data_IF_894257927972
#
_entry.id   IF_894257927972
#
_cell.length_a   1.000
_cell.length_b   1.000
_cell.length_c   1.000
_cell.angle_alpha   90.00
_cell.angle_beta   90.00
_cell.angle_gamma   90.00
#
_symmetry.space_group_name_H-M   'P 1'
#
loop_
_entity.id
_entity.type
_entity.pdbx_description
1 polymer ?
#
# COMPACT_ATOMS: atom_id res chain seq x y z
N UNK A 1 14.49 26.06 -9.11
CA UNK A 1 13.26 25.09 -7.89
C UNK A 1 12.48 26.23 -6.98
N UNK A 2 12.33 27.59 -7.04
CA UNK A 2 12.18 28.46 -6.72
C UNK A 2 9.99 28.29 -8.12
N UNK A 3 10.33 28.03 -8.89
CA UNK A 3 9.04 28.44 -10.12
C UNK A 3 8.34 26.68 -9.72
N UNK A 4 9.20 25.77 -9.82
CA UNK A 4 8.73 23.93 -9.76
C UNK A 4 8.19 23.93 -8.25
N UNK A 5 8.70 25.08 -7.01
CA UNK A 5 8.28 24.87 -5.74
C UNK A 5 6.75 25.32 -5.88
N UNK A 6 6.64 26.89 -6.60
CA UNK A 6 5.13 27.50 -6.66
C UNK A 6 4.58 26.48 -7.19
N UNK A 7 4.79 25.78 -8.84
CA UNK A 7 3.75 25.24 -8.90
C UNK A 7 3.41 23.52 -8.62
N UNK A 8 4.12 23.02 -7.73
CA UNK A 8 3.71 21.84 -6.91
C UNK A 8 2.99 22.63 -6.00
N UNK A 9 3.48 23.24 -5.00
CA UNK A 9 2.53 24.18 -4.01
C UNK A 9 1.08 24.33 -4.50
N UNK A 10 0.65 24.82 -5.65
CA UNK A 10 -0.67 25.09 -5.62
C UNK A 10 -0.99 24.02 -6.37
N UNK A 11 -1.07 22.86 -7.37
CA UNK A 11 -1.56 21.52 -7.52
C UNK A 11 -1.37 20.94 -5.99
N UNK A 12 -0.98 20.48 -5.25
CA UNK A 12 -0.34 19.71 -3.58
C UNK A 12 -0.64 20.30 -2.56
N UNK A 13 -0.53 21.58 -2.38
CA UNK A 13 -0.49 22.46 -1.25
C UNK A 13 0.69 22.25 -0.22
N UNK A 14 2.17 21.41 -0.72
CA UNK A 14 2.92 21.25 -0.31
C UNK A 14 3.74 21.29 -1.50
N UNK A 15 5.43 21.88 -1.00
CA UNK A 15 5.99 21.45 -1.97
C UNK A 15 7.41 21.20 -1.52
N UNK A 16 8.30 20.43 -1.92
CA UNK A 16 9.64 20.28 -1.73
C UNK A 16 10.53 21.63 -1.35
N UNK A 17 11.25 22.62 -0.57
CA UNK A 17 12.04 23.31 -0.96
C UNK A 17 13.60 23.28 -0.88
N UNK A 18 13.61 21.79 -0.07
CA UNK A 18 14.69 21.19 -0.22
C UNK A 18 15.36 20.46 -0.87
N UNK A 19 16.65 20.71 -1.75
CA UNK A 19 17.15 19.32 -2.73
C UNK A 19 17.41 18.35 -2.64
N UNK A 20 18.66 17.91 -1.07
CA UNK A 20 18.72 17.03 -0.35
C UNK A 20 17.53 16.23 0.16
N UNK A 21 16.12 16.89 0.80
CA UNK A 21 15.52 16.05 1.10
C UNK A 21 14.16 15.42 0.03
N UNK A 22 14.07 16.02 -0.95
CA UNK A 22 13.92 15.91 -1.92
C UNK A 22 13.95 14.49 -2.19
N UNK A 23 15.49 14.00 -2.74
CA UNK A 23 16.34 12.96 -3.20
C UNK A 23 16.57 11.98 -2.04
N UNK A 24 16.77 12.45 -0.96
CA UNK A 24 16.65 11.09 0.46
C UNK A 24 14.94 10.94 0.22
N UNK A 25 14.24 11.67 0.34
CA UNK A 25 12.45 10.75 0.02
C UNK A 25 12.66 9.94 -0.99
N UNK A 26 13.00 10.54 -2.26
CA UNK A 26 13.16 9.36 -3.17
C UNK A 26 13.53 8.16 -3.37
N UNK A 27 14.95 8.17 -1.99
CA UNK A 27 15.21 6.99 -1.98
C UNK A 27 14.61 6.42 -1.04
N UNK A 28 13.93 6.94 -0.02
CA UNK A 28 13.26 6.66 1.00
C UNK A 28 12.01 5.48 0.75
N UNK A 29 11.31 6.16 0.07
CA UNK A 29 9.95 5.37 -0.40
C UNK A 29 10.10 4.25 -1.09
N UNK A 30 11.48 4.28 -2.33
CA UNK A 30 11.77 3.02 -2.71
C UNK A 30 12.40 2.00 -1.85
N UNK A 31 12.94 2.21 -1.06
CA UNK A 31 13.74 1.48 0.23
C UNK A 31 13.18 0.62 1.04
N UNK A 32 11.71 1.36 2.10
CA UNK A 32 10.55 1.70 2.70
C UNK A 32 9.40 0.25 1.94
N UNK A 33 9.28 0.53 0.46
CA UNK A 33 8.56 -0.23 -0.08
C UNK A 33 8.85 -1.34 -0.21
N UNK A 34 10.38 -1.58 -0.92
CA UNK A 34 11.19 -2.96 -0.73
C UNK A 34 11.16 -3.79 0.44
N UNK A 35 11.18 -2.55 1.77
CA UNK A 35 11.58 -3.36 2.84
C UNK A 35 10.28 -4.25 3.56
N UNK A 36 8.26 -3.29 3.37
CA UNK A 36 7.70 -3.65 3.80
C UNK A 36 6.92 -5.55 2.83
N UNK A 37 7.52 -5.14 1.59
CA UNK A 37 7.07 -6.20 0.80
C UNK A 37 8.01 -7.65 1.25
N UNK A 38 9.49 -7.25 1.81
CA UNK A 38 9.97 -7.89 2.21
C UNK A 38 9.23 -9.06 3.29
N UNK A 39 9.24 -8.30 4.27
CA UNK A 39 8.37 -9.07 5.35
C UNK A 39 7.04 -9.30 5.35
N UNK A 40 6.25 -9.03 4.66
CA UNK A 40 5.54 -9.56 3.95
C UNK A 40 5.47 -10.56 3.00
N UNK A 41 6.83 -11.08 2.63
CA UNK A 41 6.91 -12.14 2.18
C UNK A 41 7.77 -13.36 3.27
N UNK A 42 8.28 -12.69 3.88
CA UNK A 42 8.92 -13.73 5.48
C UNK A 42 7.23 -14.13 5.90
N UNK A 43 6.51 -13.53 6.23
CA UNK A 43 5.66 -13.59 6.91
C UNK A 43 5.29 -14.99 6.28
N UNK A 44 4.82 -14.55 4.52
CA UNK A 44 4.23 -16.27 3.75
C UNK A 44 4.78 -17.21 4.15
N UNK A 45 6.21 -17.45 3.62
CA UNK A 45 7.06 -18.39 4.34
C UNK A 45 6.98 -19.06 5.29
N UNK A 46 6.38 -18.20 6.63
CA UNK A 46 5.97 -19.00 7.84
C UNK A 46 4.61 -19.33 7.99
N UNK A 47 3.88 -19.43 6.91
CA UNK A 47 2.30 -19.25 6.26
C UNK A 47 1.28 -18.56 7.62
N UNK A 48 2.01 -17.28 8.18
CA UNK A 48 1.27 -16.01 8.48
C UNK A 48 0.91 -15.12 7.31
N UNK A 49 0.00 -15.84 6.71
CA UNK A 49 -1.33 -15.09 6.01
C UNK A 49 -2.07 -14.10 6.44
N UNK A 50 -2.13 -13.13 5.71
CA UNK A 50 -3.06 -12.54 6.35
C UNK A 50 -4.74 -12.47 5.43
N UNK A 51 -4.94 -13.68 5.55
CA UNK A 51 -6.23 -14.24 4.75
C UNK A 51 -7.60 -14.09 5.49
N UNK A 52 -7.41 -14.42 6.69
CA UNK A 52 -8.68 -14.13 7.73
C UNK A 52 -8.58 -12.83 8.34
N UNK A 53 -9.18 -12.12 7.39
CA UNK A 53 -10.25 -10.86 8.63
C UNK A 53 -11.68 -11.85 8.92
N UNK A 54 -11.10 -11.76 10.64
CA UNK A 54 -11.77 -12.23 11.51
C UNK A 54 -13.31 -11.67 11.39
N UNK A 55 -13.11 -10.46 10.90
CA UNK A 55 -14.19 -9.40 11.30
C UNK A 55 -15.26 -9.96 9.61
N UNK A 56 -15.00 -10.47 8.99
CA UNK A 56 -15.82 -10.83 7.73
C UNK A 56 -16.17 -11.40 7.67
N UNK A 57 -15.93 -12.65 7.82
CA UNK A 57 -16.67 -14.55 8.39
C UNK A 57 -17.69 -14.03 9.08
N UNK A 58 -18.12 -13.50 10.19
CA UNK A 58 -19.37 -13.20 10.84
C UNK A 58 -20.23 -12.76 9.80
N UNK A 59 -20.02 -11.73 8.64
CA UNK A 59 -20.80 -10.83 8.16
C UNK A 59 -21.19 -11.47 6.55
N UNK A 60 -20.08 -12.61 6.16
CA UNK A 60 -20.41 -12.88 5.06
C UNK A 60 -21.68 -13.67 4.49
N UNK A 61 -22.10 -14.62 6.16
CA UNK A 61 -23.72 -15.35 5.95
C UNK A 61 -24.54 -14.10 5.08
N UNK A 62 -24.45 -13.09 5.21
CA UNK A 62 -25.42 -11.74 4.63
C UNK A 62 -25.19 -11.19 3.19
N UNK A 63 -23.82 -11.20 2.38
CA UNK A 63 -23.73 -10.32 1.44
C UNK A 63 -23.42 -11.14 0.12
N UNK A 64 -24.31 -11.93 -0.66
CA UNK A 64 -23.74 -13.04 -1.62
C UNK A 64 -23.27 -11.91 -2.50
N UNK A 65 -22.88 -11.12 -2.90
CA UNK A 65 -21.76 -10.42 -3.48
C UNK A 65 -20.08 -10.45 -3.30
N UNK A 66 -20.04 -10.46 -1.92
CA UNK A 66 -19.23 -10.44 -1.18
C UNK A 66 -18.34 -11.21 -1.84
N UNK A 67 -19.26 -12.33 -1.26
CA UNK A 67 -18.78 -13.84 -1.47
C UNK A 67 -18.31 -14.25 -2.60
N UNK A 68 -18.30 -13.95 -3.50
CA UNK A 68 -18.57 -13.93 -5.19
C UNK A 68 -17.35 -13.67 -5.46
N UNK A 69 -17.32 -12.04 -4.97
CA UNK A 69 -15.89 -11.61 -5.35
C UNK A 69 -14.48 -11.94 -4.48
N UNK A 70 -14.39 -12.47 -3.43
CA UNK A 70 -13.70 -13.91 -3.02
C UNK A 70 -13.40 -14.70 -3.18
N UNK A 71 -14.46 -15.48 -3.70
CA UNK A 71 -14.47 -16.90 -4.43
C UNK A 71 -13.66 -16.59 -5.45
N UNK A 72 -13.61 -15.35 -6.52
CA UNK A 72 -13.22 -14.92 -7.91
C UNK A 72 -11.83 -14.90 -7.70
N UNK A 73 -11.20 -14.38 -6.61
CA UNK A 73 -10.01 -14.04 -6.09
C UNK A 73 -9.21 -15.02 -5.69
N UNK A 74 -9.68 -16.24 -5.31
CA UNK A 74 -8.76 -17.13 -4.77
C UNK A 74 -9.04 -18.25 -5.70
N UNK A 75 -10.04 -17.97 -6.89
CA UNK A 75 -9.85 -19.20 -7.98
C UNK A 75 -9.16 -18.63 -9.32
N UNK A 76 -8.73 -17.51 -9.11
CA UNK A 76 -7.56 -16.99 -10.16
C UNK A 76 -6.09 -16.43 -9.63
N UNK A 77 -6.03 -16.82 -8.25
CA UNK A 77 -4.21 -16.83 -7.56
C UNK A 77 -4.31 -18.15 -7.72
#
# INVERSE_FOLDING_TARGET
MVTANYFWSQIFGVAFSNKCWLHFFMLFVSVTGLWMSAIGVVGLALNLRAYDFVYHETREAEDPLREFIMALIVIVE
#
